data_IF_758797982237
#
_entry.id   IF_758797982237
#
_cell.length_a   1.000
_cell.length_b   1.000
_cell.length_c   1.000
_cell.angle_alpha   90.00
_cell.angle_beta   90.00
_cell.angle_gamma   90.00
#
_symmetry.space_group_name_H-M   'P 1'
#
loop_
_entity.id
_entity.type
_entity.pdbx_description
1 polymer ?
#
# COMPACT_ATOMS: atom_id res chain seq x y z
N UNK A 1 -33.77 11.99 7.82
CA UNK A 1 -32.81 10.86 6.65
C UNK A 1 -31.53 11.29 6.95
N UNK A 2 -30.78 10.42 7.44
CA UNK A 2 -29.61 10.85 8.21
C UNK A 2 -28.89 9.64 8.55
N UNK A 3 -28.52 8.65 8.02
CA UNK A 3 -28.15 6.87 8.20
C UNK A 3 -27.86 6.02 7.43
N UNK A 4 -26.93 6.95 6.37
CA UNK A 4 -26.38 6.32 5.26
C UNK A 4 -24.84 6.59 5.16
N UNK A 5 -24.57 7.18 6.24
CA UNK A 5 -22.51 7.84 5.86
C UNK A 5 -21.62 6.99 6.47
N UNK A 6 -22.05 5.75 7.74
CA UNK A 6 -21.39 5.36 8.67
C UNK A 6 -20.26 3.97 8.13
N UNK A 7 -20.93 3.47 6.77
CA UNK A 7 -20.32 2.03 6.50
C UNK A 7 -19.33 2.27 5.19
N UNK A 8 -19.21 3.25 4.87
CA UNK A 8 -17.87 3.38 3.87
C UNK A 8 -16.51 3.22 4.50
N UNK A 9 -15.53 2.39 3.72
CA UNK A 9 -14.79 1.96 4.46
C UNK A 9 -13.49 3.15 3.91
N UNK A 10 -13.46 3.59 2.67
CA UNK A 10 -13.10 4.73 1.81
C UNK A 10 -13.87 5.80 1.30
N UNK A 11 -13.41 6.82 0.91
CA UNK A 11 -13.93 8.01 -0.03
C UNK A 11 -13.52 7.54 -0.99
N UNK A 12 -14.47 7.14 -2.15
CA UNK A 12 -13.80 6.99 -3.65
C UNK A 12 -13.50 8.49 -4.16
N UNK A 13 -14.12 9.83 -3.90
CA UNK A 13 -13.79 10.78 -4.43
C UNK A 13 -12.53 11.69 -4.22
N UNK A 14 -12.18 11.33 -2.95
CA UNK A 14 -10.84 11.64 -2.26
C UNK A 14 -9.94 11.26 -2.90
N UNK A 15 -9.72 9.53 -2.80
CA UNK A 15 -8.73 8.60 -3.33
C UNK A 15 -8.30 8.22 -4.68
N UNK A 16 -7.08 8.29 -5.02
CA UNK A 16 -7.19 7.94 -6.46
C UNK A 16 -5.78 6.99 -6.25
N UNK A 17 -6.12 6.05 -7.27
CA UNK A 17 -5.65 4.76 -7.61
C UNK A 17 -5.11 4.75 -8.88
N UNK A 18 -3.92 4.86 -9.30
CA UNK A 18 -3.29 4.79 -10.59
C UNK A 18 -2.25 3.74 -10.72
N UNK A 19 -2.78 2.70 -11.81
CA UNK A 19 -1.44 2.00 -12.42
C UNK A 19 -1.07 2.19 -14.11
N UNK A 20 0.27 2.99 -13.70
CA UNK A 20 0.56 3.55 -14.94
C UNK A 20 -0.30 4.89 -15.17
N UNK A 21 -1.14 5.12 -16.52
CA UNK A 21 -1.99 6.21 -16.30
C UNK A 21 -3.20 5.86 -16.53
N UNK A 22 -3.82 4.58 -15.58
CA UNK A 22 -4.93 3.96 -15.86
C UNK A 22 -5.57 4.35 -13.98
N UNK A 23 -6.54 5.35 -13.80
CA UNK A 23 -7.22 5.15 -12.65
C UNK A 23 -7.99 3.88 -12.10
N UNK A 24 -7.26 2.68 -11.65
CA UNK A 24 -8.10 0.94 -11.07
C UNK A 24 -8.99 2.18 -10.18
N UNK A 25 -9.05 2.71 -9.02
CA UNK A 25 -10.03 2.77 -8.44
C UNK A 25 -11.53 3.44 -8.99
N UNK A 26 -11.52 4.04 -10.14
CA UNK A 26 -12.76 4.55 -11.11
C UNK A 26 -13.01 3.07 -11.36
N UNK A 27 -12.58 2.53 -12.41
CA UNK A 27 -12.62 1.21 -13.04
C UNK A 27 -13.39 0.28 -12.63
N UNK A 28 -12.51 -0.31 -11.17
CA UNK A 28 -13.15 -1.06 -10.05
C UNK A 28 -14.43 -0.73 -9.46
N UNK A 29 -14.68 0.76 -9.23
CA UNK A 29 -16.00 1.71 -8.83
C UNK A 29 -17.06 1.25 -9.65
N UNK A 30 -16.56 1.53 -11.11
CA UNK A 30 -17.64 1.41 -12.25
C UNK A 30 -18.29 0.01 -12.37
N UNK A 31 -17.10 -1.45 -12.12
CA UNK A 31 -17.89 -1.89 -11.93
C UNK A 31 -18.84 -2.99 -10.76
N UNK A 32 -19.35 -1.92 -10.05
CA UNK A 32 -20.02 -2.09 -9.10
C UNK A 32 -19.38 -3.42 -7.98
N UNK A 33 -17.76 -3.15 -7.55
CA UNK A 33 -17.34 -4.02 -6.88
C UNK A 33 -17.36 -3.50 -5.38
N UNK A 34 -18.17 -4.43 -4.57
CA UNK A 34 -18.04 -3.88 -3.03
C UNK A 34 -16.20 -3.34 -2.48
N UNK A 35 -16.27 -2.66 -1.65
CA UNK A 35 -15.28 -1.57 -0.95
C UNK A 35 -14.27 -2.22 -0.71
N UNK A 36 -14.82 -3.96 0.01
CA UNK A 36 -14.19 -4.71 0.94
C UNK A 36 -13.15 -5.50 -0.04
N UNK A 37 -13.64 -5.48 -1.10
CA UNK A 37 -13.11 -6.52 -2.37
C UNK A 37 -12.29 -5.72 -2.90
N UNK A 38 -12.17 -4.26 -3.08
CA UNK A 38 -11.44 -3.05 -4.04
C UNK A 38 -10.34 -3.32 -2.61
N UNK A 39 -10.58 -3.19 -1.38
CA UNK A 39 -9.36 -3.35 -0.44
C UNK A 39 -8.43 -4.25 -0.62
N UNK A 40 -8.90 -5.64 -0.88
CA UNK A 40 -8.54 -7.20 -1.02
C UNK A 40 -7.31 -6.62 -1.98
N UNK A 41 -8.05 -6.38 -3.72
CA UNK A 41 -7.21 -6.14 -4.76
C UNK A 41 -5.83 -5.22 -4.69
N UNK A 42 -6.55 -4.26 -3.75
CA UNK A 42 -4.94 -3.37 -3.75
C UNK A 42 -4.08 -3.96 -2.63
N UNK A 43 -4.88 -4.75 -1.71
CA UNK A 43 -3.53 -5.62 -1.23
C UNK A 43 -3.09 -6.74 -2.08
N UNK A 44 -3.46 -7.48 -2.66
CA UNK A 44 -3.07 -8.05 -3.46
C UNK A 44 -1.63 -7.91 -4.50
N UNK A 45 -2.42 -6.78 -4.79
CA UNK A 45 -1.38 -5.89 -6.13
C UNK A 45 -0.20 -5.30 -5.32
N UNK A 46 -0.04 -4.70 -3.70
CA UNK A 46 0.63 -4.36 -2.99
C UNK A 46 1.51 -5.46 -2.98
N UNK A 47 1.24 -7.19 -2.54
CA UNK A 47 1.73 -8.33 -2.20
C UNK A 47 2.85 -8.50 -3.80
N UNK A 48 1.94 -8.69 -4.87
CA UNK A 48 2.51 -8.91 -6.08
C UNK A 48 3.75 -8.13 -6.54
N UNK A 49 4.22 -6.63 -6.21
CA UNK A 49 4.69 -5.81 -6.36
C UNK A 49 6.15 -5.74 -5.05
N UNK A 50 5.49 -5.93 -4.40
CA UNK A 50 6.88 -6.00 -3.08
C UNK A 50 7.14 -7.42 -3.15
N UNK A 51 7.36 -8.67 -3.85
CA UNK A 51 7.49 -9.82 -4.83
C UNK A 51 8.11 -9.82 -5.41
N UNK A 52 8.76 -8.42 -6.18
CA UNK A 52 9.36 -8.33 -6.94
C UNK A 52 10.92 -7.73 -6.84
N UNK A 53 11.77 -7.65 -7.26
CA UNK A 53 13.43 -7.29 -6.71
C UNK A 53 13.05 -5.96 -7.58
N UNK A 54 13.57 -4.83 -6.93
CA UNK A 54 14.02 -3.51 -6.61
C UNK A 54 12.34 -2.40 -7.04
N UNK A 55 11.55 -2.55 -6.15
CA UNK A 55 10.58 -1.82 -5.68
C UNK A 55 10.87 -0.52 -4.68
N UNK A 56 10.88 0.97 -5.02
CA UNK A 56 10.70 2.00 -4.26
C UNK A 56 9.78 2.52 -3.78
N UNK A 57 9.13 2.48 -2.73
CA UNK A 57 7.61 3.61 -2.19
C UNK A 57 7.93 4.67 -2.15
N UNK A 58 7.76 5.82 -2.86
CA UNK A 58 7.62 7.44 -2.94
C UNK A 58 6.75 7.38 -1.68
N UNK A 59 6.87 8.18 -0.56
CA UNK A 59 6.20 9.12 0.06
C UNK A 59 6.55 10.56 0.58
N UNK A 60 4.98 11.37 -0.09
CA UNK A 60 6.15 12.66 0.29
C UNK A 60 6.56 13.11 -0.69
N UNK A 61 7.04 14.69 -0.35
CA UNK A 61 7.92 15.38 -1.11
C UNK A 61 9.35 14.94 -1.33
N UNK A 62 9.76 13.68 -2.14
CA UNK A 62 11.49 13.33 -2.63
C UNK A 62 11.77 12.36 -1.55
N UNK A 63 10.76 11.52 -0.37
CA UNK A 63 11.07 10.62 0.25
C UNK A 63 11.05 9.60 -0.70
N UNK A 64 11.90 8.24 -0.39
CA UNK A 64 11.70 7.55 -1.15
C UNK A 64 12.07 6.16 0.13
N UNK A 65 11.68 4.81 0.14
CA UNK A 65 12.53 4.03 0.92
C UNK A 65 12.20 2.69 -0.24
N UNK A 66 13.54 1.96 -0.61
CA UNK A 66 13.66 0.78 -1.47
C UNK A 66 13.31 -0.82 -0.80
N UNK A 67 11.77 -0.97 -1.16
CA UNK A 67 11.46 -2.11 -0.92
C UNK A 67 11.76 -3.17 -1.68
N UNK A 68 12.47 -4.43 -1.45
CA UNK A 68 12.40 -5.49 -2.52
C UNK A 68 12.92 -6.96 -1.39
N UNK A 69 13.35 -7.85 -2.12
CA UNK A 69 13.55 -9.11 -1.49
C UNK A 69 15.14 -8.74 -1.48
N UNK A 70 15.44 -8.08 -1.90
CA UNK A 70 16.98 -7.73 -1.43
C UNK A 70 17.02 -6.63 -0.27
N UNK A 71 16.05 -5.33 -0.15
CA UNK A 71 16.15 -4.53 0.93
C UNK A 71 16.12 -5.43 2.07
N UNK A 72 15.18 -6.06 2.42
CA UNK A 72 14.67 -6.93 3.49
C UNK A 72 15.98 -7.70 3.99
N UNK A 73 16.54 -8.38 3.34
CA UNK A 73 17.81 -9.19 3.69
C UNK A 73 19.02 -8.39 3.81
N UNK A 74 19.41 -7.04 3.86
CA UNK A 74 20.04 -6.17 4.52
C UNK A 74 19.26 -5.22 5.34
N UNK A 75 18.92 -5.46 6.21
CA UNK A 75 18.48 -5.10 7.77
C UNK A 75 19.64 -4.10 7.87
N UNK A 76 20.04 -3.04 8.18
CA UNK A 76 21.37 -2.96 8.23
C UNK A 76 21.94 -2.60 9.99
N UNK A 77 22.95 -3.47 9.95
CA UNK A 77 23.73 -4.28 11.40
C UNK A 77 23.31 -3.53 12.78
N UNK A 78 23.88 -1.92 12.59
CA UNK A 78 23.65 -1.21 13.02
C UNK A 78 21.78 -0.85 13.95
N UNK A 79 20.74 -1.29 13.61
CA UNK A 79 19.73 -1.26 14.10
C UNK A 79 19.10 -2.94 13.76
N UNK A 80 19.61 -3.83 13.58
CA UNK A 80 19.63 -5.09 14.68
C UNK A 80 20.37 -5.17 15.95
N UNK A 81 21.05 -4.50 16.09
CA UNK A 81 22.14 -4.55 16.92
C UNK A 81 21.28 -3.89 17.95
N UNK A 82 20.78 -2.66 17.43
CA UNK A 82 19.42 -2.06 18.11
C UNK A 82 18.32 -1.98 18.75
N UNK A 83 17.75 -3.42 18.12
CA UNK A 83 16.93 -4.25 18.43
C UNK A 83 17.04 -5.31 19.87
N UNK A 84 18.10 -5.78 19.07
CA UNK A 84 18.56 -6.97 20.07
C UNK A 84 19.16 -6.63 21.16
N UNK A 85 19.73 -5.58 21.31
CA UNK A 85 20.57 -5.16 22.30
C UNK A 85 19.12 -4.70 23.49
N UNK A 86 18.25 -4.22 23.40
CA UNK A 86 16.84 -3.72 23.65
C UNK A 86 16.43 -4.82 23.99
N UNK A 87 16.81 -6.02 24.27
CA UNK A 87 15.82 -7.08 24.80
C UNK A 87 16.74 -7.59 26.42
N UNK A 88 17.48 -6.54 26.67
CA UNK A 88 18.25 -7.28 28.02
C UNK A 88 17.74 -6.09 29.25
#
# INVERSE_FOLDING_TARGET
MEEKEKNAIFDITKNKLFFGNIDKLHDWNESKISQAKIIEKVKMTLKNYMELDNVSFLFGSGTSIHLGAVSIRNFPIEVEKYILGRER
#
